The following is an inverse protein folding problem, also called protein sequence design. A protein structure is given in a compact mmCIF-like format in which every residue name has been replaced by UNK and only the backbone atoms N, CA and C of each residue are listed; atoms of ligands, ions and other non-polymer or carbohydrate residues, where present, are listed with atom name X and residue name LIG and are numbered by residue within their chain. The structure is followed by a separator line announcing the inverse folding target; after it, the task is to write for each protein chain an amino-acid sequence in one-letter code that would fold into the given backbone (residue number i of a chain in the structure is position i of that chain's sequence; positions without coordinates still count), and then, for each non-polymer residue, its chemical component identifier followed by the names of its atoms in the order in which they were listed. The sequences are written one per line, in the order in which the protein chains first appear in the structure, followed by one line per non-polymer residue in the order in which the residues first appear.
data_IF_279479710296
#
_entry.id   IF_279479710296
#
_cell.length_a   1.000
_cell.length_b   1.000
_cell.length_c   1.000
_cell.angle_alpha   90.00
_cell.angle_beta   90.00
_cell.angle_gamma   90.00
#
_symmetry.space_group_name_H-M   'P 1'
#
loop_
_entity.id
_entity.type
_entity.pdbx_description
1 polymer ?
#
# COMPACT_ATOMS: atom_id res chain seq x y z
N UNK A 1 9.71 2.15 12.22
CA UNK A 1 9.49 1.80 14.03
C UNK A 1 10.52 3.00 14.25
N UNK A 2 9.59 3.91 15.09
CA UNK A 2 10.12 4.76 15.63
C UNK A 2 9.66 5.16 16.91
N UNK A 3 10.48 5.05 17.94
CA UNK A 3 10.25 4.94 19.41
C UNK A 3 9.52 3.70 19.84
N UNK A 4 9.74 3.01 18.89
CA UNK A 4 9.33 1.12 19.48
C UNK A 4 7.78 1.03 18.74
N UNK A 5 6.99 1.82 17.75
CA UNK A 5 5.98 2.26 17.52
C UNK A 5 6.26 1.52 15.99
N UNK A 6 5.27 0.73 15.26
CA UNK A 6 5.07 1.19 13.98
C UNK A 6 4.32 1.74 13.11
N UNK A 7 4.95 2.74 12.31
CA UNK A 7 4.23 4.23 12.11
C UNK A 7 3.85 4.11 10.47
N UNK A 8 3.03 4.14 10.20
CA UNK A 8 2.63 4.04 8.59
C UNK A 8 2.15 5.44 8.87
N UNK A 9 2.38 6.24 7.12
CA UNK A 9 2.03 7.62 6.36
C UNK A 9 0.87 7.22 5.59
N UNK A 10 0.18 7.91 5.90
CA UNK A 10 -1.12 7.82 5.06
C UNK A 10 -0.42 8.16 3.96
N UNK A 11 0.06 8.85 3.32
CA UNK A 11 0.34 9.66 1.73
C UNK A 11 1.14 8.82 1.23
N UNK A 12 2.14 7.78 2.09
CA UNK A 12 2.76 6.80 1.53
C UNK A 12 2.28 5.60 1.36
N UNK A 13 2.97 4.73 0.06
CA UNK A 13 2.87 3.44 -0.60
C UNK A 13 3.22 2.45 0.42
N UNK A 14 3.09 1.20 1.03
CA UNK A 14 3.49 0.30 1.44
C UNK A 14 3.41 -1.12 0.36
N UNK A 15 3.99 -1.87 0.54
CA UNK A 15 4.24 -3.11 0.15
C UNK A 15 3.95 -4.27 0.90
N UNK A 16 2.99 -5.12 0.71
CA UNK A 16 3.22 -6.13 1.48
C UNK A 16 3.17 -7.50 0.33
N UNK A 17 3.77 -8.78 0.64
CA UNK A 17 3.82 -10.07 -0.19
C UNK A 17 3.95 -11.32 1.43
N UNK A 18 2.81 -12.30 0.68
CA UNK A 18 2.23 -13.21 1.03
C UNK A 18 2.35 -14.55 0.12
N UNK A 19 2.49 -15.30 1.12
CA UNK A 19 2.62 -16.92 0.72
C UNK A 19 1.92 -17.38 1.43
N UNK A 20 1.64 -18.87 1.05
CA UNK A 20 1.13 -20.17 2.13
C UNK A 20 1.58 -21.22 2.13
N UNK A 21 1.87 -22.33 2.77
CA UNK A 21 2.46 -23.53 2.53
C UNK A 21 1.74 -24.68 3.23
N UNK A 22 1.57 -25.96 3.11
CA UNK A 22 1.43 -26.72 4.46
C UNK A 22 2.49 -26.90 5.07
N UNK A 23 2.89 -27.08 6.48
CA UNK A 23 3.51 -27.98 6.68
C UNK A 23 3.90 -29.31 6.89
N UNK A 24 5.09 -29.40 6.43
CA UNK A 24 6.05 -31.20 5.75
C UNK A 24 5.04 -31.87 4.77
N UNK A 25 4.76 -30.65 3.98
CA UNK A 25 3.97 -30.95 2.39
C UNK A 25 4.63 -30.38 1.17
N UNK A 26 4.68 -31.01 0.59
CA UNK A 26 5.72 -30.14 -0.93
C UNK A 26 4.57 -29.04 -1.42
N UNK A 27 5.71 -28.24 -2.16
CA UNK A 27 5.04 -26.95 -2.59
C UNK A 27 3.98 -27.58 -3.73
N UNK A 28 4.14 -28.98 -4.81
CA UNK A 28 3.44 -28.94 -5.67
C UNK A 28 2.29 -29.93 -5.56
N UNK A 29 1.79 -30.07 -3.55
CA UNK A 29 0.99 -30.89 -3.81
C UNK A 29 -0.71 -30.40 -4.09
N UNK A 30 -0.61 -29.00 -4.14
CA UNK A 30 -2.12 -28.57 -5.36
C UNK A 30 -2.07 -29.14 -6.87
N UNK A 31 -1.05 -30.03 -7.27
CA UNK A 31 -1.35 -30.64 -8.54
C UNK A 31 -1.43 -32.04 -8.59
N UNK A 32 -1.42 -32.48 -6.99
CA UNK A 32 -1.23 -34.14 -6.49
C UNK A 32 -2.53 -34.11 -6.12
N UNK A 33 -3.26 -33.73 -5.27
CA UNK A 33 -4.27 -33.86 -3.77
C UNK A 33 -5.50 -33.27 -3.96
N UNK A 34 -6.22 -33.20 -3.52
CA UNK A 34 -7.65 -32.74 -3.42
C UNK A 34 -8.17 -32.44 -2.12
N UNK A 35 -8.46 -31.42 -1.67
CA UNK A 35 -8.69 -30.57 -0.08
C UNK A 35 -10.20 -30.39 0.38
N UNK A 36 -10.58 -30.89 1.29
CA UNK A 36 -11.64 -30.44 2.05
C UNK A 36 -11.64 -29.67 3.26
N UNK A 37 -12.35 -29.09 3.81
CA UNK A 37 -12.31 -28.39 4.84
C UNK A 37 -13.64 -29.19 5.75
N UNK A 38 -13.36 -29.31 7.03
CA UNK A 38 -13.70 -30.13 7.85
C UNK A 38 -14.03 -29.22 9.14
N UNK A 39 -15.82 -28.55 9.32
CA UNK A 39 -16.04 -28.03 9.91
C UNK A 39 -16.56 -28.55 11.37
N UNK A 40 -16.93 -27.80 12.24
CA UNK A 40 -16.93 -28.06 13.75
C UNK A 40 -18.07 -29.07 14.17
N UNK A 41 -18.95 -28.85 13.21
CA UNK A 41 -20.00 -29.88 13.26
C UNK A 41 -19.95 -31.25 12.47
N UNK A 42 -18.45 -31.14 11.77
CA UNK A 42 -17.93 -32.80 11.17
C UNK A 42 -18.77 -32.82 9.40
N UNK A 43 -19.29 -31.53 9.12
CA UNK A 43 -19.50 -31.34 7.77
C UNK A 43 -18.13 -31.33 6.50
N UNK A 44 -18.46 -32.05 5.64
CA UNK A 44 -17.18 -32.11 5.05
C UNK A 44 -17.17 -31.26 3.58
N UNK A 45 -16.59 -29.90 3.44
CA UNK A 45 -17.15 -29.12 2.00
C UNK A 45 -15.63 -29.69 1.36
N UNK A 46 -15.61 -30.03 -0.24
CA UNK A 46 -14.78 -29.58 -1.09
C UNK A 46 -14.31 -28.18 -1.26
N UNK A 47 -12.93 -28.38 -0.91
CA UNK A 47 -12.15 -26.61 -1.77
C UNK A 47 -11.64 -26.63 -3.16
N UNK A 48 -12.03 -25.76 -3.70
CA UNK A 48 -11.69 -26.11 -5.44
C UNK A 48 -10.96 -25.16 -5.64
N UNK A 49 -10.48 -23.78 -4.91
CA UNK A 49 -9.06 -23.30 -4.86
C UNK A 49 -8.99 -22.93 -3.39
N UNK A 50 -7.99 -22.41 -3.40
CA UNK A 50 -7.44 -21.45 -2.35
C UNK A 50 -7.15 -20.06 -2.56
N UNK A 51 -7.27 -19.34 -2.00
CA UNK A 51 -6.95 -17.74 -2.67
C UNK A 51 -5.93 -16.75 -1.20
N UNK A 52 -5.74 -15.56 -1.66
CA UNK A 52 -5.36 -14.76 -0.52
C UNK A 52 -5.67 -13.43 -0.66
N UNK A 53 -6.28 -12.89 0.62
CA UNK A 53 -7.05 -11.53 0.74
C UNK A 53 -6.07 -10.81 1.97
N UNK A 54 -6.34 -9.52 1.30
CA UNK A 54 -5.47 -8.49 2.09
C UNK A 54 -6.67 -7.50 2.97
N UNK A 55 -6.48 -7.64 3.93
CA UNK A 55 -7.80 -6.41 4.82
C UNK A 55 -6.83 -5.31 5.98
N UNK A 56 -7.70 -4.55 6.34
CA UNK A 56 -7.07 -4.05 7.62
C UNK A 56 -8.12 -3.90 8.73
N UNK A 57 -7.82 -4.21 9.91
CA UNK A 57 -8.55 -3.92 11.15
C UNK A 57 -8.32 -2.69 12.25
N UNK A 58 -9.21 -2.41 12.71
CA UNK A 58 -9.28 -1.45 13.95
C UNK A 58 -9.07 -2.02 14.95
N UNK A 59 -8.04 -2.21 16.03
CA UNK A 59 -8.06 -3.05 17.28
C UNK A 59 -9.10 -2.31 18.36
N UNK A 60 -9.14 -0.48 18.42
CA UNK A 60 -9.89 -0.08 19.05
C UNK A 60 -11.69 -0.25 18.80
N UNK A 61 -11.59 -0.05 17.40
CA UNK A 61 -13.37 -0.05 16.74
C UNK A 61 -13.47 -1.21 15.93
N UNK A 62 -14.30 -1.76 16.16
CA UNK A 62 -14.93 -2.98 15.10
C UNK A 62 -15.42 -2.56 14.16
N UNK A 63 -16.22 -1.39 14.17
CA UNK A 63 -16.85 -0.82 13.12
C UNK A 63 -15.95 0.33 12.13
N UNK A 64 -15.05 0.94 12.54
CA UNK A 64 -13.90 1.75 11.71
C UNK A 64 -12.72 0.87 10.64
N UNK A 65 -13.96 -0.21 10.04
CA UNK A 65 -12.82 -1.38 9.09
C UNK A 65 -12.24 0.45 8.29
N UNK A 66 -11.06 0.14 8.41
CA UNK A 66 -10.15 1.23 7.47
C UNK A 66 -10.15 0.73 6.21
N UNK A 67 -10.51 1.01 5.63
CA UNK A 67 -10.77 0.45 3.72
C UNK A 67 -8.87 0.67 3.22
N UNK A 68 -8.30 -0.41 2.85
CA UNK A 68 -7.23 -0.48 1.46
C UNK A 68 -7.27 -0.01 0.69
N UNK A 69 -6.47 0.62 -0.19
CA UNK A 69 -6.80 0.99 -1.42
C UNK A 69 -5.37 0.98 -2.17
N UNK A 70 -5.62 -0.02 -3.45
CA UNK A 70 -4.42 0.33 -4.43
C UNK A 70 -4.65 1.05 -5.63
N UNK A 71 -3.12 1.45 -5.37
CA UNK A 71 -2.89 2.38 -6.85
C UNK A 71 -2.21 1.97 -7.90
N UNK A 72 -2.13 2.01 -9.15
CA UNK A 72 -1.48 2.08 -10.42
C UNK A 72 -0.31 3.04 -10.28
N UNK A 73 1.05 2.52 -10.99
CA UNK A 73 1.86 2.95 -11.69
C UNK A 73 1.60 4.38 -11.71
N UNK A 74 0.23 4.86 -12.31
CA UNK A 74 -0.24 5.95 -12.47
C UNK A 74 -0.59 7.09 -11.42
N UNK A 75 -1.30 6.92 -10.19
CA UNK A 75 -1.09 7.19 -9.36
C UNK A 75 -2.66 8.27 -9.14
N UNK A 76 -2.79 9.07 -9.60
CA UNK A 76 -3.82 10.09 -9.05
C UNK A 76 -4.75 9.94 -10.27
N UNK A 77 -3.95 10.35 -11.40
CA UNK A 77 -4.55 9.92 -13.23
C UNK A 77 -5.10 8.49 -13.27
N UNK A 78 -4.75 7.26 -12.68
CA UNK A 78 -4.89 5.61 -12.70
C UNK A 78 -6.44 5.13 -11.69
N UNK A 79 -6.89 4.32 -12.26
CA UNK A 79 -7.85 3.56 -11.25
C UNK A 79 -7.34 3.16 -9.90
N UNK A 80 -8.32 3.32 -9.25
CA UNK A 80 -7.99 3.09 -7.54
C UNK A 80 -9.15 2.34 -7.21
N UNK A 81 -8.32 1.00 -6.73
CA UNK A 81 -8.84 -0.33 -6.23
C UNK A 81 -9.15 -0.79 -4.71
N UNK A 82 -9.78 -1.82 -4.41
CA UNK A 82 -9.28 -2.65 -2.86
C UNK A 82 -8.15 -3.29 -3.30
N UNK A 83 -7.54 -3.76 -2.41
CA UNK A 83 -6.64 -5.03 -2.76
C UNK A 83 -7.23 -6.15 -3.52
N UNK A 84 -6.99 -6.74 -4.47
CA UNK A 84 -7.54 -7.90 -5.21
C UNK A 84 -7.35 -9.22 -4.66
N UNK A 85 -8.23 -10.03 -4.71
CA UNK A 85 -8.19 -11.10 -3.96
C UNK A 85 -7.10 -12.10 -5.03
N UNK A 86 -5.90 -12.55 -4.89
CA UNK A 86 -5.06 -13.80 -5.29
C UNK A 86 -5.83 -15.08 -5.48
N UNK A 87 -6.12 -15.94 -6.48
CA UNK A 87 -6.25 -17.35 -6.63
C UNK A 87 -4.29 -18.08 -6.26
N UNK A 88 -4.39 -18.32 -5.29
CA UNK A 88 -3.24 -18.65 -4.39
C UNK A 88 -2.68 -20.31 -4.91
N UNK A 89 -1.27 -20.86 -4.97
CA UNK A 89 -0.74 -21.70 -4.50
C UNK A 89 0.00 -22.04 -3.72
N UNK A 90 0.47 -23.07 -3.03
CA UNK A 90 1.49 -23.14 -1.87
C UNK A 90 2.77 -22.66 -2.13
N UNK A 91 3.63 -21.75 -1.95
CA UNK A 91 4.98 -21.03 -2.39
C UNK A 91 6.01 -20.17 -1.60
N UNK A 92 7.08 -20.00 -2.28
CA UNK A 92 7.99 -19.56 -1.21
C UNK A 92 8.07 -18.53 -1.15
N UNK A 93 8.51 -17.59 -0.07
CA UNK A 93 8.19 -15.88 0.07
C UNK A 93 9.63 -15.51 -0.03
N UNK A 94 9.75 -15.23 -1.63
CA UNK A 94 11.21 -14.13 -2.01
C UNK A 94 11.98 -13.09 -0.89
N UNK A 95 12.75 -13.38 -1.14
CA UNK A 95 14.23 -12.64 0.03
C UNK A 95 13.90 -11.29 -0.29
N UNK A 96 13.65 -10.01 0.91
CA UNK A 96 13.56 -8.98 0.52
C UNK A 96 14.50 -8.11 -0.56
N UNK A 97 16.08 -8.59 -1.07
CA UNK A 97 16.40 -7.99 -1.32
C UNK A 97 16.31 -8.27 -3.15
N UNK A 98 15.46 -9.90 -3.24
CA UNK A 98 14.92 -10.29 -4.83
C UNK A 98 13.86 -8.82 -4.37
N UNK A 99 12.66 -8.81 -3.57
CA UNK A 99 11.33 -8.15 -3.89
C UNK A 99 12.06 -6.52 -4.31
N UNK A 100 13.08 -5.94 -3.32
CA UNK A 100 13.76 -4.80 -4.15
C UNK A 100 14.30 -4.70 -5.57
N UNK A 101 14.63 -5.66 -5.93
CA UNK A 101 15.40 -6.03 -7.41
C UNK A 101 14.51 -5.96 -8.23
N UNK A 102 13.57 -6.93 -7.95
CA UNK A 102 11.95 -7.09 -9.43
C UNK A 102 10.63 -5.60 -8.81
N UNK A 103 11.04 -4.76 -7.87
CA UNK A 103 9.84 -4.14 -7.64
C UNK A 103 9.70 -2.43 -9.26
N UNK A 104 10.90 -2.50 -9.75
CA UNK A 104 11.19 -1.37 -11.20
C UNK A 104 11.78 -2.00 -12.15
N UNK A 105 11.15 -3.52 -12.23
CA UNK A 105 12.09 -3.81 -13.55
C UNK A 105 11.40 -3.34 -14.63
N UNK A 106 12.06 -3.11 -15.80
CA UNK A 106 11.31 -2.80 -16.84
C UNK A 106 11.96 -3.09 -17.90
N UNK A 107 12.68 -4.59 -17.96
CA UNK A 107 13.30 -4.65 -19.07
C UNK A 107 12.26 -6.48 -19.39
N UNK A 108 12.30 -6.57 -20.26
CA UNK A 108 11.36 -7.71 -20.87
C UNK A 108 11.40 -9.47 -20.37
N UNK A 109 13.07 -9.35 -20.69
CA UNK A 109 13.47 -11.06 -20.13
C UNK A 109 13.65 -10.82 -18.46
N UNK A 110 13.79 -10.01 -18.47
CA UNK A 110 13.83 -9.84 -16.93
C UNK A 110 12.60 -10.17 -16.41
N UNK A 111 11.22 -9.60 -16.76
CA UNK A 111 9.75 -9.88 -16.34
C UNK A 111 9.54 -11.03 -16.90
N UNK A 112 9.54 -11.77 -17.06
CA UNK A 112 9.56 -13.34 -17.61
C UNK A 112 10.13 -14.07 -16.46
N UNK A 113 11.70 -13.83 -16.22
CA UNK A 113 12.01 -15.12 -15.30
C UNK A 113 11.77 -14.37 -13.81
N UNK A 114 10.94 -13.44 -13.63
CA UNK A 114 10.40 -12.50 -12.53
C UNK A 114 8.94 -13.38 -12.17
N UNK A 115 8.43 -13.57 -13.22
CA UNK A 115 7.00 -14.01 -13.08
C UNK A 115 6.84 -15.40 -12.86
N UNK A 116 8.17 -16.11 -13.27
CA UNK A 116 7.74 -17.45 -12.73
C UNK A 116 7.93 -17.64 -10.57
N UNK A 117 8.93 -16.54 -10.76
CA UNK A 117 8.73 -16.56 -9.48
C UNK A 117 7.77 -16.21 -8.63
N UNK A 118 6.91 -15.61 -8.89
CA UNK A 118 5.60 -14.88 -8.27
C UNK A 118 3.77 -15.94 -8.78
N UNK A 119 4.08 -16.33 -9.97
CA UNK A 119 2.91 -17.18 -10.55
C UNK A 119 3.54 -18.27 -11.16
N UNK A 120 2.62 -19.39 -11.10
CA UNK A 120 2.38 -20.80 -11.73
C UNK A 120 1.91 -20.14 -13.41
N UNK A 121 2.79 -20.67 -14.23
CA UNK A 121 2.31 -20.44 -15.55
C UNK A 121 1.67 -21.41 -16.35
N UNK A 122 0.51 -21.02 -16.95
CA UNK A 122 -0.31 -21.24 -17.51
C UNK A 122 0.11 -22.52 -18.15
N UNK A 123 1.35 -22.61 -18.88
CA UNK A 123 2.37 -24.26 -19.38
C UNK A 123 2.28 -25.15 -18.11
N UNK A 124 2.92 -24.60 -16.98
CA UNK A 124 2.90 -25.55 -15.84
C UNK A 124 1.55 -26.52 -15.23
N UNK A 125 0.55 -25.07 -15.48
CA UNK A 125 -1.17 -25.47 -15.01
C UNK A 125 -1.71 -26.53 -16.10
N UNK A 126 -1.52 -26.93 -17.08
CA UNK A 126 -1.93 -27.03 -18.13
C UNK A 126 -1.21 -28.53 -17.96
N UNK A 127 -0.46 -28.71 -17.78
CA UNK A 127 0.39 -29.94 -17.75
C UNK A 127 0.11 -30.77 -16.43
N UNK A 128 0.18 -29.98 -15.33
CA UNK A 128 -0.52 -30.76 -14.04
C UNK A 128 -1.47 -31.38 -14.01
N UNK A 129 -2.68 -30.31 -14.51
CA UNK A 129 -4.09 -30.84 -14.64
C UNK A 129 -3.93 -32.25 -15.36
N UNK A 130 -3.25 -32.51 -16.82
CA UNK A 130 -3.25 -33.39 -17.86
C UNK A 130 -2.80 -34.66 -17.24
N UNK A 131 -1.72 -34.31 -16.24
CA UNK A 131 -1.21 -35.57 -15.35
C UNK A 131 -1.94 -36.42 -14.26
N UNK A 132 -2.80 -34.83 -13.61
CA UNK A 132 -3.47 -35.88 -12.29
C UNK A 132 -5.04 -34.35 -13.07
N UNK A 133 -5.96 -35.00 -13.12
CA UNK A 133 -7.08 -34.42 -13.59
C UNK A 133 -8.07 -34.65 -12.77
N UNK A 134 -8.03 -35.23 -11.33
CA UNK A 134 -8.47 -34.54 -10.04
C UNK A 134 -7.75 -33.84 -9.30
N UNK A 135 -6.72 -33.62 -9.32
CA UNK A 135 -5.86 -32.52 -8.68
C UNK A 135 -6.86 -31.57 -7.88
N UNK A 136 -6.40 -30.72 -7.16
CA UNK A 136 -7.90 -29.21 -6.82
C UNK A 136 -6.80 -28.37 -8.08
N UNK A 137 -5.92 -28.04 -8.65
CA UNK A 137 -5.70 -27.16 -9.57
C UNK A 137 -6.37 -27.42 -10.88
N UNK A 138 -7.15 -28.86 -11.18
CA UNK A 138 -8.20 -28.74 -12.09
C UNK A 138 -9.78 -28.26 -12.16
N UNK A 139 -9.67 -27.54 -10.32
CA UNK A 139 -10.79 -27.01 -10.62
C UNK A 139 -10.83 -25.44 -10.04
N UNK A 140 -9.54 -24.80 -10.21
CA UNK A 140 -9.31 -23.33 -10.60
C UNK A 140 -9.82 -22.64 -11.88
N UNK A 141 -10.64 -21.50 -12.08
CA UNK A 141 -10.83 -20.88 -13.17
C UNK A 141 -9.93 -20.39 -14.70
N UNK A 142 -10.01 -21.60 -15.74
CA UNK A 142 -9.26 -21.62 -16.27
C UNK A 142 -8.34 -19.98 -17.03
N UNK A 143 -9.13 -18.74 -16.63
CA UNK A 143 -8.81 -17.56 -17.49
C UNK A 143 -8.41 -16.77 -15.96
N UNK A 144 -7.79 -18.01 -14.74
CA UNK A 144 -7.28 -16.87 -14.00
C UNK A 144 -5.56 -16.87 -13.66
N UNK A 145 -4.88 -16.00 -13.28
CA UNK A 145 -3.61 -15.71 -12.39
C UNK A 145 -3.71 -16.54 -11.67
N UNK A 146 -2.46 -18.03 -11.41
CA UNK A 146 -2.43 -18.30 -10.07
C UNK A 146 -1.28 -17.78 -9.45
N UNK A 147 -1.29 -16.98 -8.39
CA UNK A 147 -0.21 -16.92 -7.63
C UNK A 147 0.40 -17.82 -7.33
N UNK A 148 1.99 -18.05 -7.40
CA UNK A 148 2.68 -18.73 -5.69
C UNK A 148 2.73 -17.97 -4.60
N UNK A 149 2.67 -16.27 -4.97
CA UNK A 149 3.44 -15.32 -4.06
C UNK A 149 2.29 -14.24 -4.31
N UNK A 150 1.42 -13.77 -3.39
CA UNK A 150 0.52 -12.76 -3.56
C UNK A 150 1.49 -11.54 -3.21
N UNK A 151 1.19 -10.08 -4.28
CA UNK A 151 2.05 -8.99 -4.11
C UNK A 151 0.91 -8.01 -4.09
N UNK A 152 1.05 -7.03 -2.97
CA UNK A 152 0.06 -6.08 -2.46
C UNK A 152 0.74 -4.39 -2.75
N UNK A 153 1.00 -3.99 -4.07
CA UNK A 153 2.00 -3.00 -4.20
C UNK A 153 1.33 -1.81 -4.20
N UNK A 154 2.06 -0.92 -3.99
CA UNK A 154 1.02 0.62 -3.98
C UNK A 154 -0.13 1.05 -3.00
N UNK A 155 -0.23 -0.03 -1.96
CA UNK A 155 -1.35 0.10 -1.27
C UNK A 155 -0.89 1.56 -0.17
N UNK A 156 -2.36 2.15 0.26
CA UNK A 156 -2.74 3.21 1.10
C UNK A 156 -3.59 3.00 1.98
N UNK A 157 -3.82 3.62 3.72
CA UNK A 157 -4.93 3.27 3.88
C UNK A 157 -6.14 5.02 3.49
N UNK A 158 -6.72 4.06 3.42
CA UNK A 158 -8.71 5.20 2.63
C UNK A 158 -8.45 5.93 3.93
N UNK A 159 -9.30 7.03 3.64
CA UNK A 159 -9.78 7.92 5.12
C UNK A 159 -11.13 7.67 4.98
N UNK A 160 -12.04 6.81 5.99
CA UNK A 160 -13.39 6.94 6.12
C UNK A 160 -14.07 8.17 5.86
N UNK A 161 -14.90 8.37 4.63
CA UNK A 161 -15.21 9.76 3.97
C UNK A 161 -15.44 10.43 4.66
N UNK A 162 -15.03 11.72 3.86
CA UNK A 162 -15.88 12.89 4.15
C UNK A 162 -17.59 12.75 4.63
N UNK A 163 -17.26 13.05 6.50
CA UNK A 163 -19.01 13.11 6.59
C UNK A 163 -18.72 13.88 8.21
N UNK A 164 -18.11 13.61 8.91
CA UNK A 164 -17.86 13.94 10.45
C UNK A 164 -16.84 14.41 10.78
N UNK A 165 -16.16 15.67 9.96
CA UNK A 165 -14.43 16.15 10.23
C UNK A 165 -14.10 16.08 11.92
N UNK A 166 -14.92 15.94 12.73
CA UNK A 166 -14.46 15.97 14.26
C UNK A 166 -14.30 15.04 15.19
N UNK A 167 -14.33 13.35 14.44
CA UNK A 167 -14.23 12.13 15.46
C UNK A 167 -13.22 11.34 15.19
N UNK A 168 -12.35 11.56 14.35
CA UNK A 168 -10.98 10.27 14.02
C UNK A 168 -10.19 10.99 13.93
N UNK A 169 -9.29 11.27 15.31
CA UNK A 169 -7.91 11.58 14.76
C UNK A 169 -7.41 10.07 14.68
N UNK A 170 -6.75 9.69 13.71
CA UNK A 170 -6.14 8.65 13.23
C UNK A 170 -4.86 8.57 14.03
N UNK A 171 -4.56 9.50 14.67
CA UNK A 171 -3.37 9.46 15.11
C UNK A 171 -3.24 8.53 16.30
N UNK A 172 -4.51 8.02 17.15
CA UNK A 172 -4.35 7.44 18.24
C UNK A 172 -4.44 5.92 18.25
N UNK A 173 -5.04 5.61 16.80
CA UNK A 173 -5.92 4.66 16.18
C UNK A 173 -4.93 3.61 16.17
N UNK A 174 -5.10 2.03 16.67
CA UNK A 174 -4.21 0.93 16.20
C UNK A 174 -4.89 0.33 14.81
N UNK A 175 -4.20 0.19 13.96
CA UNK A 175 -4.42 -0.86 13.07
C UNK A 175 -3.90 -2.09 12.73
N UNK A 176 -4.36 -3.22 12.46
CA UNK A 176 -3.36 -4.36 12.51
C UNK A 176 -3.77 -4.72 10.53
N UNK A 177 -2.47 -5.06 9.84
CA UNK A 177 -2.62 -5.92 8.29
C UNK A 177 -2.87 -7.09 8.56
N UNK A 178 -4.43 -7.76 8.43
CA UNK A 178 -5.00 -8.65 8.34
C UNK A 178 -4.65 -9.74 6.85
N UNK A 179 -3.39 -11.05 6.92
CA UNK A 179 -3.26 -11.13 5.56
C UNK A 179 -4.57 -13.10 6.15
N UNK A 180 -5.34 -13.18 4.98
CA UNK A 180 -6.19 -14.69 5.26
C UNK A 180 -6.24 -15.33 4.02
N UNK A 181 -5.76 -16.39 4.67
CA UNK A 181 -5.58 -17.71 3.32
C UNK A 181 -7.37 -18.45 3.57
N UNK A 182 -8.02 -18.37 2.58
CA UNK A 182 -9.45 -18.59 2.18
C UNK A 182 -9.18 -20.34 1.31
N UNK A 183 -10.57 -20.95 1.58
CA UNK A 183 -10.73 -21.93 1.00
C UNK A 183 -11.81 -21.42 0.14
N UNK A 184 -12.00 -21.63 -1.07
CA UNK A 184 -13.28 -21.57 -2.02
C UNK A 184 -14.00 -22.96 -1.89
N UNK A 185 -15.28 -22.73 -1.02
CA UNK A 185 -16.43 -24.11 -1.26
C UNK A 185 -17.58 -23.61 -2.42
N UNK A 186 -18.55 -24.67 -1.94
CA UNK A 186 -19.79 -24.45 -2.80
C UNK A 186 -20.42 -23.56 -2.13
N UNK A 187 -20.40 -23.28 -0.91
CA UNK A 187 -21.26 -21.71 -0.29
C UNK A 187 -20.28 -20.87 0.03
N UNK A 188 -19.31 -20.53 -0.64
CA UNK A 188 -18.22 -18.79 -0.53
C UNK A 188 -17.34 -19.55 -0.39
N UNK A 189 -16.29 -18.03 0.05
CA UNK A 189 -14.99 -18.11 0.58
C UNK A 189 -14.91 -18.56 1.92
N UNK A 190 -14.71 -19.89 2.95
CA UNK A 190 -14.57 -19.81 4.14
C UNK A 190 -12.46 -19.18 4.18
N UNK A 191 -12.43 -18.65 5.45
CA UNK A 191 -11.27 -18.57 6.47
C UNK A 191 -10.89 -19.85 6.52
N UNK A 192 -9.23 -19.95 6.30
CA UNK A 192 -8.96 -21.63 6.54
C UNK A 192 -7.35 -21.12 7.52
N UNK A 193 -6.83 -19.67 7.51
CA UNK A 193 -6.05 -19.29 8.44
C UNK A 193 -5.52 -17.93 8.04
N UNK A 194 -5.43 -17.31 9.38
CA UNK A 194 -4.90 -15.70 8.70
C UNK A 194 -4.02 -15.66 9.93
N UNK A 195 -3.01 -14.52 9.68
CA UNK A 195 -1.61 -13.42 9.91
C UNK A 195 -2.21 -12.05 10.58
N UNK A 196 -1.45 -11.68 11.38
CA UNK A 196 -1.51 -9.87 11.46
C UNK A 196 -0.30 -9.76 11.84
N UNK A 197 0.11 -8.60 10.99
CA UNK A 197 0.98 -7.42 11.66
C UNK A 197 0.83 -6.71 12.97
N UNK A 198 1.91 -6.57 13.50
CA UNK A 198 2.10 -5.91 14.61
C UNK A 198 1.02 -4.57 14.42
N UNK A 199 0.66 -4.14 15.91
CA UNK A 199 0.06 -2.94 15.86
C UNK A 199 0.61 -1.67 15.32
N UNK A 200 -0.01 -0.95 14.25
CA UNK A 200 0.66 -0.29 13.67
C UNK A 200 -0.68 1.29 14.01
N UNK A 201 0.45 2.29 13.96
CA UNK A 201 -0.02 3.53 13.68
C UNK A 201 -0.12 4.50 12.76
N UNK A 202 -1.38 4.95 12.20
CA UNK A 202 -1.44 5.90 10.81
C UNK A 202 -1.82 7.16 11.06
N UNK A 203 -0.46 7.89 11.08
CA UNK A 203 0.13 9.45 10.76
C UNK A 203 -0.83 10.05 9.74
N UNK A 204 -1.51 10.82 9.94
CA UNK A 204 -2.57 12.02 9.05
C UNK A 204 -1.29 12.70 8.00
N UNK A 205 -1.84 13.59 7.16
CA UNK A 205 -1.38 14.67 6.74
C UNK A 205 -1.00 15.93 6.91
N UNK A 206 -0.84 16.25 8.65
CA UNK A 206 -0.13 17.30 9.22
C UNK A 206 1.21 17.53 8.64
N UNK A 207 1.44 18.61 8.14
CA UNK A 207 2.84 18.85 8.30
C UNK A 207 3.76 18.70 9.63
N UNK A 208 3.13 18.31 10.60
CA UNK A 208 4.10 18.31 12.30
C UNK A 208 4.01 16.82 12.43
N UNK A 209 3.39 15.99 11.50
CA UNK A 209 3.37 14.40 11.31
C UNK A 209 5.14 13.99 10.48
N UNK A 210 6.05 14.86 10.10
CA UNK A 210 6.72 14.74 9.02
C UNK A 210 8.22 15.31 9.76
N UNK A 211 9.22 15.04 10.22
CA UNK A 211 10.76 15.37 10.88
C UNK A 211 10.99 16.47 10.38
N UNK A 212 11.15 17.72 10.44
CA UNK A 212 11.25 18.81 10.10
C UNK A 212 12.77 18.48 9.71
N UNK A 213 13.26 17.82 8.56
CA UNK A 213 14.68 18.55 8.03
C UNK A 213 14.93 19.69 7.42
N UNK A 214 16.17 19.75 8.15
CA UNK A 214 16.81 21.02 7.54
C UNK A 214 16.31 22.46 7.06
N UNK A 215 14.80 22.50 8.10
CA UNK A 215 14.98 24.81 8.60
C UNK A 215 16.43 25.36 9.83
N UNK A 216 16.81 24.39 9.83
CA UNK A 216 18.65 25.35 10.49
C UNK A 216 19.35 25.66 9.84
N UNK A 217 19.22 25.87 7.85
CA UNK A 217 20.45 25.92 7.58
C UNK A 217 19.85 27.28 6.19
N UNK A 218 18.73 27.03 6.57
CA UNK A 218 18.06 28.19 6.03
C UNK A 218 17.76 29.70 6.70
N UNK A 219 17.60 29.52 8.31
CA UNK A 219 17.81 30.66 9.32
C UNK A 219 18.90 30.80 9.09
N UNK A 220 20.28 30.32 9.34
CA UNK A 220 21.16 30.70 9.60
C UNK A 220 22.00 31.62 8.09
N UNK A 221 21.82 31.38 6.92
CA UNK A 221 22.18 32.42 6.03
C UNK A 221 21.02 33.88 5.84
N UNK A 222 20.05 33.78 6.22
CA UNK A 222 19.38 35.45 6.34
C UNK A 222 19.92 35.97 7.40
N UNK A 223 20.35 35.35 8.42
CA UNK A 223 21.40 36.64 9.99
C UNK A 223 22.36 36.79 9.19
N UNK A 224 23.39 36.09 8.12
CA UNK A 224 24.64 36.35 7.54
C UNK A 224 24.71 37.57 6.47
N UNK A 225 24.08 37.94 6.22
CA UNK A 225 23.37 38.49 4.83
C UNK A 225 23.27 39.96 5.52
N UNK A 226 22.78 40.38 6.23
CA UNK A 226 22.52 41.84 6.44
C UNK A 226 22.93 43.07 7.51
N UNK A 227 24.68 42.47 7.16
CA UNK A 227 25.50 43.62 7.68
C UNK A 227 26.65 43.33 6.40
N UNK A 228 25.96 44.50 5.74
CA UNK A 228 27.37 45.62 4.59
C UNK A 228 26.46 46.30 3.75
N UNK A 229 26.90 47.78 3.52
CA UNK A 229 26.14 48.95 2.89
C UNK A 229 24.84 49.27 3.03
N UNK A 230 24.73 50.74 3.45
CA UNK A 230 25.37 52.31 2.88
C UNK A 230 25.18 53.19 3.90
N UNK A 231 26.29 53.37 4.46
CA UNK A 231 27.09 54.63 5.04
C UNK A 231 27.62 56.29 4.33
N UNK A 232 26.71 56.69 3.74
CA UNK A 232 27.12 58.05 3.10
C UNK A 232 25.95 59.13 3.40
N UNK A 233 25.49 60.23 4.85
CA UNK A 233 26.45 61.10 4.51
C UNK A 233 25.56 62.59 4.20
N UNK A 234 24.73 63.08 4.53
CA UNK A 234 24.40 64.69 4.67
C UNK A 234 25.31 65.76 3.64
N UNK A 235 24.60 66.72 2.69
CA UNK A 235 24.57 67.88 3.01
C UNK A 235 23.64 69.01 2.51
N UNK A 236 23.28 70.00 3.03
CA UNK A 236 22.35 71.02 2.85
C UNK A 236 22.41 71.58 1.58
N UNK A 237 21.14 72.00 1.14
CA UNK A 237 21.06 73.53 0.40
C UNK A 237 19.51 73.90 0.78
N UNK A 238 19.12 75.63 0.78
CA UNK A 238 17.62 75.99 1.03
C UNK A 238 16.89 76.85 -0.19
N UNK A 239 15.94 76.86 0.36
CA UNK A 239 15.49 78.16 -0.49
C UNK A 239 14.45 77.59 -1.90
N UNK A 240 13.09 78.18 -1.82
CA UNK A 240 12.39 79.09 -1.33
C UNK A 240 10.88 79.40 -2.23
N UNK A 241 10.10 79.90 -1.48
CA UNK A 241 8.84 80.37 -1.43
C UNK A 241 7.80 80.37 -3.07
N UNK A 242 6.91 79.90 -3.74
CA UNK A 242 5.68 80.93 -3.85
C UNK A 242 4.57 80.21 -4.12
N UNK A 243 3.29 80.65 -3.65
CA UNK A 243 2.45 80.60 -4.09
C UNK A 243 1.31 80.97 -5.37
N UNK A 244 0.50 80.46 -5.77
CA UNK A 244 -0.48 81.08 -6.70
C UNK A 244 -1.29 79.90 -7.59
N UNK A 245 -2.49 79.86 -7.09
CA UNK A 245 -4.07 79.80 -8.12
C UNK A 245 -4.28 78.90 -9.70
N UNK A 246 -5.46 78.65 -9.20
CA UNK A 246 -6.22 78.68 -10.84
C UNK A 246 -6.78 79.64 -11.23
N UNK A 247 -7.54 79.63 -12.63
CA UNK A 247 -8.35 78.51 -13.08
C UNK A 247 -8.37 78.50 -14.62
N UNK A 248 -9.22 77.06 -15.53
CA UNK A 248 -9.51 77.83 -16.71
C UNK A 248 -9.83 76.65 -17.18
N UNK A 249 -11.05 75.93 -17.38
CA UNK A 249 -11.90 75.42 -18.72
C UNK A 249 -12.50 76.24 -19.72
N UNK A 250 -12.79 76.20 -20.77
CA UNK A 250 -12.87 74.62 -21.67
C UNK A 250 -12.29 74.87 -23.00
N UNK A 251 -12.63 73.17 -23.57
CA UNK A 251 -12.34 73.06 -25.20
C UNK A 251 -13.39 72.01 -25.22
#
# INVERSE_FOLDING_TARGET
MIEGEWIGYKRNYFTLVAAFQFAGQPLDITETDQFHHLDAEGTLSEIYAFKLSLTSVCLEDDLTAVTLVQHTAKRDRGPQSSPPLYHAVPGELPAHSTMKLVANIRNGDKIDRCNRLFYLLKEDHQVAVRQNPTCVLATYPEDCEISLVARYERIQFLSAGCGNRKLASTNNKHYVLVVQLLGVTDVGNIVLASTQSPPLIVRGRSPLNYPLSDKKEAKEAKSKGRRRSCRIRSSKSMSGSSRNLSPGKPG
#
